data_IF_877906937879
#
_entry.id   IF_877906937879
#
_cell.length_a   1.000
_cell.length_b   1.000
_cell.length_c   1.000
_cell.angle_alpha   90.00
_cell.angle_beta   90.00
_cell.angle_gamma   90.00
#
_symmetry.space_group_name_H-M   'P 1'
#
loop_
_entity.id
_entity.type
_entity.pdbx_description
1 polymer ?
#
# COMPACT_ATOMS: atom_id res chain seq x y z
N UNK A 1 3.26 -34.05 46.48
CA UNK A 1 2.33 -32.82 46.59
C UNK A 1 2.97 -31.66 47.14
N UNK A 2 4.12 -31.77 47.74
CA UNK A 2 4.78 -30.37 48.42
C UNK A 2 4.98 -29.41 47.17
N UNK A 3 6.07 -30.44 46.50
CA UNK A 3 6.43 -29.63 45.28
C UNK A 3 5.54 -29.11 43.91
N UNK A 4 4.27 -30.05 43.78
CA UNK A 4 3.32 -28.78 43.32
C UNK A 4 2.95 -27.68 44.42
N UNK A 5 2.36 -28.00 45.07
CA UNK A 5 1.74 -26.61 45.88
C UNK A 5 3.16 -25.35 45.89
N UNK A 6 4.32 -25.71 45.68
CA UNK A 6 5.31 -24.59 45.55
C UNK A 6 5.41 -23.93 44.11
N UNK A 7 5.61 -24.93 43.43
CA UNK A 7 5.31 -24.32 42.24
C UNK A 7 4.27 -23.53 41.69
N UNK A 8 3.02 -24.10 42.26
CA UNK A 8 1.83 -23.53 42.16
C UNK A 8 1.77 -21.54 42.71
N UNK A 9 2.26 -21.82 44.13
CA UNK A 9 2.60 -20.25 44.89
C UNK A 9 3.51 -19.77 43.83
N UNK A 10 4.62 -20.17 43.42
CA UNK A 10 5.64 -19.39 42.56
C UNK A 10 4.74 -18.94 41.09
N UNK A 11 4.06 -19.46 40.36
CA UNK A 11 3.24 -19.52 39.31
C UNK A 11 2.16 -18.09 39.69
N UNK A 12 1.74 -17.91 41.36
CA UNK A 12 0.50 -17.34 41.29
C UNK A 12 1.41 -15.93 41.67
N UNK A 13 2.57 -16.16 42.54
CA UNK A 13 3.42 -14.89 42.90
C UNK A 13 3.81 -14.38 41.18
N UNK A 14 4.41 -14.92 40.42
CA UNK A 14 4.81 -14.18 39.39
C UNK A 14 3.69 -13.72 38.37
N UNK A 15 2.08 -14.41 38.30
CA UNK A 15 0.78 -13.55 37.63
C UNK A 15 0.80 -12.65 38.31
N UNK A 16 0.35 -12.67 39.79
CA UNK A 16 0.59 -11.35 40.33
C UNK A 16 1.61 -10.07 40.20
N UNK A 17 2.36 -10.34 40.06
CA UNK A 17 4.20 -9.40 39.45
C UNK A 17 3.19 -9.18 38.20
N UNK A 18 3.14 -9.46 37.30
CA UNK A 18 2.74 -9.09 36.20
C UNK A 18 1.61 -8.29 35.73
N UNK A 19 0.54 -8.63 36.49
CA UNK A 19 -0.88 -8.04 36.58
C UNK A 19 -0.75 -6.58 37.44
N UNK A 20 0.21 -6.79 38.40
CA UNK A 20 0.69 -5.41 39.18
C UNK A 20 1.53 -4.06 37.93
N UNK A 21 2.67 -5.35 37.35
CA UNK A 21 3.30 -4.58 36.52
C UNK A 21 2.66 -3.76 35.00
N UNK A 22 1.25 -4.52 34.52
CA UNK A 22 0.29 -4.10 33.60
C UNK A 22 -0.59 -2.99 34.36
N UNK A 23 -1.42 -3.46 35.12
CA UNK A 23 -1.65 -1.85 36.29
C UNK A 23 -0.76 -0.80 36.08
N UNK A 24 0.36 -0.20 36.35
CA UNK A 24 1.07 0.32 36.38
C UNK A 24 1.53 1.20 35.23
N UNK A 25 1.26 0.33 34.22
CA UNK A 25 1.51 0.33 32.65
C UNK A 25 0.38 1.54 31.66
N UNK A 26 -0.40 1.05 32.27
CA UNK A 26 -1.66 1.53 31.88
C UNK A 26 -1.90 2.34 31.11
N UNK A 27 -1.42 3.53 31.52
CA UNK A 27 -1.42 5.04 31.11
C UNK A 27 -0.03 5.50 30.37
N UNK A 28 0.49 4.50 29.19
CA UNK A 28 1.29 4.98 28.55
C UNK A 28 1.01 5.63 27.46
N UNK A 29 1.72 6.37 26.72
CA UNK A 29 1.15 7.52 25.82
C UNK A 29 1.68 7.19 24.59
N UNK A 30 0.38 7.16 24.01
CA UNK A 30 0.01 6.30 22.50
C UNK A 30 -0.72 5.19 22.67
N UNK A 31 -1.84 4.58 23.68
CA UNK A 31 -2.94 4.07 23.68
C UNK A 31 -3.98 5.32 23.39
N UNK A 32 -5.02 4.63 22.16
CA UNK A 32 -6.16 5.64 22.19
C UNK A 32 -7.39 4.72 23.19
N UNK A 33 -8.48 5.82 23.20
CA UNK A 33 -9.68 5.46 24.26
C UNK A 33 -9.80 4.15 24.44
N UNK A 34 -9.73 3.20 23.17
CA UNK A 34 -9.88 2.07 22.91
C UNK A 34 -9.33 1.22 23.62
N UNK A 35 -7.91 0.98 23.11
CA UNK A 35 -6.93 0.58 23.62
C UNK A 35 -6.69 0.59 25.29
N UNK A 36 -7.19 1.93 25.90
CA UNK A 36 -6.92 1.80 27.66
C UNK A 36 -8.11 0.94 27.91
N UNK A 37 -9.35 1.17 27.05
CA UNK A 37 -10.31 0.58 27.96
C UNK A 37 -10.49 -0.56 27.90
N UNK A 38 -9.69 -1.65 27.02
CA UNK A 38 -9.44 -3.03 26.42
C UNK A 38 -8.64 -3.35 27.91
N UNK A 39 -7.70 -2.36 28.03
CA UNK A 39 -6.48 -3.32 28.89
C UNK A 39 -6.49 -3.01 30.51
N UNK A 40 -7.76 -2.18 30.58
CA UNK A 40 -8.37 -2.31 31.83
C UNK A 40 -9.35 -3.16 32.25
N UNK A 41 -10.32 -3.58 31.18
CA UNK A 41 -10.84 -5.10 31.13
C UNK A 41 -9.79 -6.19 31.58
N UNK A 42 -8.82 -6.17 30.33
CA UNK A 42 -7.92 -7.84 30.51
C UNK A 42 -7.12 -7.22 31.81
N UNK A 43 -7.07 -6.59 32.63
CA UNK A 43 -6.58 -6.61 34.09
C UNK A 43 -7.55 -6.81 35.07
N UNK A 44 -8.40 -6.62 34.82
CA UNK A 44 -10.15 -6.94 35.91
C UNK A 44 -10.25 -8.54 35.96
N UNK A 45 -10.30 -8.77 34.74
CA UNK A 45 -10.78 -10.30 34.09
C UNK A 45 -9.00 -10.80 34.88
N UNK A 46 -8.06 -10.80 34.67
CA UNK A 46 -6.84 -11.32 35.31
C UNK A 46 -6.86 -11.35 36.80
N UNK A 47 -6.88 -10.13 37.58
CA UNK A 47 -7.57 -10.23 38.89
C UNK A 47 -8.87 -11.53 39.55
N UNK A 48 -10.02 -11.48 38.52
CA UNK A 48 -10.35 -12.92 38.74
C UNK A 48 -10.08 -13.87 38.95
N UNK A 49 -9.22 -13.99 37.94
CA UNK A 49 -8.10 -15.74 37.17
C UNK A 49 -6.95 -15.81 38.69
N UNK A 50 -6.44 -14.53 38.81
CA UNK A 50 -5.64 -14.92 40.09
C UNK A 50 -6.49 -15.41 41.65
N UNK A 51 -7.19 -14.17 41.72
CA UNK A 51 -8.24 -15.01 43.22
C UNK A 51 -9.07 -16.41 42.97
N UNK A 52 -9.16 -17.05 41.76
CA UNK A 52 -9.55 -18.65 41.59
C UNK A 52 -8.68 -19.31 41.48
N UNK A 53 -7.14 -18.87 41.41
CA UNK A 53 -6.07 -19.76 41.46
C UNK A 53 -5.46 -19.78 42.60
N UNK A 54 -6.02 -18.70 43.37
CA UNK A 54 -5.49 -18.69 45.07
C UNK A 54 -6.39 -19.66 46.00
N UNK A 55 -7.72 -19.56 45.64
CA UNK A 55 -8.86 -20.60 46.01
C UNK A 55 -8.84 -21.83 45.82
N UNK A 56 -8.06 -22.05 44.65
CA UNK A 56 -7.65 -23.64 44.52
C UNK A 56 -6.85 -23.93 44.64
N UNK A 57 -5.53 -23.06 45.45
CA UNK A 57 -4.65 -24.02 45.96
C UNK A 57 -4.23 -23.89 47.35
N UNK A 58 -5.58 -23.39 47.93
CA UNK A 58 -5.74 -23.55 49.39
C UNK A 58 -6.71 -24.86 49.65
N UNK A 59 -7.11 -25.22 48.62
CA UNK A 59 -7.62 -26.43 48.64
C UNK A 59 -6.81 -27.85 48.95
N UNK A 60 -7.22 -28.87 50.02
CA UNK A 60 -6.00 -29.70 50.68
C UNK A 60 -6.03 -30.97 49.29
N UNK A 61 -6.88 -31.20 48.29
CA UNK A 61 -6.93 -32.20 47.53
C UNK A 61 -6.07 -32.01 46.17
N UNK A 62 -5.94 -33.18 45.45
CA UNK A 62 -4.54 -33.53 44.33
C UNK A 62 -5.36 -32.75 43.23
N UNK A 63 -6.77 -32.99 42.55
CA UNK A 63 -7.17 -32.28 41.83
C UNK A 63 -6.74 -30.83 41.34
N UNK A 64 -7.14 -30.15 42.81
CA UNK A 64 -7.56 -28.70 42.76
C UNK A 64 -6.09 -27.96 42.41
N UNK A 65 -5.22 -28.90 42.92
CA UNK A 65 -3.78 -28.30 42.63
C UNK A 65 -3.29 -28.58 41.27
N UNK A 66 -3.45 -29.25 40.48
CA UNK A 66 -3.40 -30.00 39.02
C UNK A 66 -4.21 -28.53 38.36
N UNK A 67 -5.94 -28.68 38.08
CA UNK A 67 -6.48 -27.59 38.17
C UNK A 67 -5.41 -26.04 37.99
N UNK A 68 -5.08 -25.55 39.30
CA UNK A 68 -4.31 -24.30 38.88
C UNK A 68 -2.88 -24.69 38.75
N UNK A 69 -2.54 -25.52 38.57
CA UNK A 69 -1.34 -25.96 37.75
C UNK A 69 -1.13 -25.51 36.57
N UNK A 70 -2.27 -26.13 35.43
CA UNK A 70 -2.87 -25.63 34.36
C UNK A 70 -3.33 -24.57 33.85
N UNK A 71 -3.97 -24.09 34.48
CA UNK A 71 -4.80 -22.39 34.66
C UNK A 71 -3.81 -21.81 34.90
N UNK A 72 -2.50 -22.04 35.61
CA UNK A 72 -1.88 -20.72 36.01
C UNK A 72 -0.74 -20.99 34.82
N UNK A 73 -0.21 -22.06 34.32
CA UNK A 73 0.51 -22.32 33.04
C UNK A 73 -0.11 -21.31 31.61
N UNK A 74 -0.98 -22.04 31.86
CA UNK A 74 -1.59 -21.09 30.33
C UNK A 74 -1.13 -19.92 29.88
N UNK A 75 -1.24 -18.83 31.15
CA UNK A 75 -0.76 -17.40 30.47
C UNK A 75 0.93 -17.62 30.11
N UNK A 76 1.26 -18.14 30.63
CA UNK A 76 2.89 -18.18 30.82
C UNK A 76 3.27 -18.91 29.24
N UNK A 77 2.70 -19.58 28.71
CA UNK A 77 2.44 -20.26 27.72
C UNK A 77 2.27 -19.48 26.59
N UNK A 78 1.12 -18.79 26.46
CA UNK A 78 0.54 -17.99 25.78
C UNK A 78 1.63 -17.13 25.65
N UNK A 79 1.79 -16.11 26.91
CA UNK A 79 3.00 -15.17 26.38
C UNK A 79 4.13 -15.50 25.95
N UNK A 80 4.90 -16.55 26.42
CA UNK A 80 6.05 -17.08 25.99
C UNK A 80 6.13 -17.88 24.33
N UNK A 81 4.69 -18.14 24.04
CA UNK A 81 4.16 -18.59 22.24
C UNK A 81 4.76 -16.71 21.53
N UNK A 82 3.55 -16.32 21.87
CA UNK A 82 3.82 -14.79 21.52
C UNK A 82 4.86 -13.94 21.61
N UNK A 83 5.98 -14.01 22.59
CA UNK A 83 7.14 -13.27 22.53
C UNK A 83 8.04 -13.91 21.40
N UNK A 84 8.15 -15.29 21.59
CA UNK A 84 9.07 -15.81 20.59
C UNK A 84 8.55 -16.00 19.31
N UNK A 85 7.32 -15.85 18.86
CA UNK A 85 6.49 -15.83 17.68
C UNK A 85 6.71 -14.56 17.07
N UNK A 86 6.62 -13.44 17.47
CA UNK A 86 6.75 -11.96 17.45
C UNK A 86 8.36 -11.50 16.99
N UNK A 87 9.47 -12.48 17.95
CA UNK A 87 10.52 -12.32 17.94
C UNK A 87 10.87 -12.79 16.45
N UNK A 88 9.92 -13.97 15.90
CA UNK A 88 11.26 -14.89 14.87
C UNK A 88 9.71 -13.98 13.77
N UNK A 89 9.20 -13.53 14.11
CA UNK A 89 8.28 -12.92 12.43
C UNK A 89 8.85 -11.77 12.64
N UNK A 90 8.98 -10.80 13.38
CA UNK A 90 10.28 -9.63 13.09
C UNK A 90 11.53 -10.09 12.41
N UNK A 91 12.30 -10.85 13.08
CA UNK A 91 13.43 -11.14 12.11
C UNK A 91 13.29 -11.56 10.76
N UNK A 92 12.13 -12.25 10.90
CA UNK A 92 12.01 -13.17 8.94
C UNK A 92 11.05 -12.01 8.29
N UNK A 93 10.14 -10.80 8.52
CA UNK A 93 9.83 -9.42 8.22
C UNK A 93 11.02 -9.18 7.82
N UNK A 94 12.30 -8.31 8.52
CA UNK A 94 13.59 -7.94 8.69
C UNK A 94 14.22 -8.43 7.52
N UNK A 95 14.30 -9.78 7.20
CA UNK A 95 15.40 -10.36 6.08
C UNK A 95 14.70 -10.53 4.77
N UNK A 96 13.14 -10.58 4.83
CA UNK A 96 13.06 -10.48 3.52
C UNK A 96 12.54 -9.00 2.88
N UNK A 97 12.40 -8.25 3.37
CA UNK A 97 12.95 -6.35 3.24
C UNK A 97 13.92 -6.05 2.78
N UNK A 98 15.40 -6.96 3.65
CA UNK A 98 16.13 -6.77 3.29
C UNK A 98 16.54 -7.19 1.71
N UNK A 99 16.06 -8.47 1.70
CA UNK A 99 16.03 -9.12 0.17
C UNK A 99 15.62 -8.13 -0.79
N UNK A 100 14.39 -7.69 -0.56
CA UNK A 100 13.73 -6.93 -1.50
C UNK A 100 14.47 -5.59 -1.58
N UNK A 101 14.91 -5.12 -0.67
CA UNK A 101 15.87 -3.45 -0.58
C UNK A 101 16.72 -3.89 -1.43
N UNK A 102 17.43 -5.01 -1.27
CA UNK A 102 18.50 -5.34 -2.13
C UNK A 102 18.92 -5.88 -3.64
N UNK A 103 17.45 -6.16 -3.87
CA UNK A 103 17.37 -7.20 -5.08
C UNK A 103 16.90 -8.38 -5.04
N UNK A 104 18.08 -8.90 -4.03
CA UNK A 104 17.97 -10.80 -3.74
C UNK A 104 16.76 -11.27 -3.95
N UNK A 105 15.35 -10.70 -3.42
CA UNK A 105 13.86 -11.59 -3.46
C UNK A 105 13.84 -11.60 -4.44
N UNK A 106 14.18 -10.58 -6.19
CA UNK A 106 13.90 -10.17 -7.16
C UNK A 106 14.99 -11.24 -8.13
N UNK A 107 15.64 -11.07 -8.35
CA UNK A 107 17.19 -11.63 -8.89
C UNK A 107 17.76 -12.54 -8.15
N UNK A 108 18.06 -13.99 -8.57
CA UNK A 108 19.06 -15.42 -8.15
C UNK A 108 20.11 -15.34 -8.87
N UNK A 109 19.80 -14.69 -10.30
CA UNK A 109 20.90 -14.81 -11.14
C UNK A 109 21.76 -14.25 -10.64
N UNK A 110 23.26 -14.28 -10.58
CA UNK A 110 24.54 -13.55 -9.91
C UNK A 110 24.59 -12.12 -10.65
N UNK A 111 24.18 -12.20 -12.29
CA UNK A 111 24.86 -11.41 -12.77
C UNK A 111 23.92 -10.14 -12.46
N UNK A 112 22.55 -10.36 -12.83
CA UNK A 112 21.35 -9.62 -12.41
C UNK A 112 21.32 -8.81 -11.29
N UNK A 113 21.64 -10.06 -10.24
CA UNK A 113 21.44 -9.45 -8.66
C UNK A 113 22.95 -8.41 -8.84
N UNK A 114 23.89 -8.22 -8.81
CA UNK A 114 24.54 -7.44 -9.05
C UNK A 114 24.51 -6.43 -9.35
N UNK A 115 23.67 -6.23 -10.50
CA UNK A 115 22.93 -4.98 -11.32
C UNK A 115 21.89 -4.46 -10.18
N UNK A 116 20.75 -5.16 -9.53
CA UNK A 116 20.00 -5.05 -8.72
C UNK A 116 20.76 -4.37 -7.09
N UNK A 117 21.88 -4.95 -6.74
CA UNK A 117 22.61 -4.09 -5.73
C UNK A 117 23.37 -2.75 -6.07
N UNK A 118 23.66 -2.94 -6.97
CA UNK A 118 24.26 -1.40 -7.60
C UNK A 118 23.33 -0.35 -7.78
N UNK A 119 21.94 -0.38 -8.27
CA UNK A 119 21.06 -0.36 -7.84
C UNK A 119 20.37 0.53 -6.55
N UNK A 120 20.40 -0.72 -5.96
CA UNK A 120 20.34 -0.66 -4.44
C UNK A 120 20.77 0.09 -3.23
N UNK A 121 22.02 0.45 -4.08
CA UNK A 121 23.26 1.54 -3.28
C UNK A 121 23.41 2.91 -4.16
N UNK A 122 22.92 3.00 -4.94
CA UNK A 122 22.78 3.95 -5.91
C UNK A 122 24.62 4.21 -6.47
N UNK A 123 24.98 3.04 -6.29
CA UNK A 123 26.69 2.99 -7.26
C UNK A 123 26.55 3.33 -8.72
N UNK A 124 26.20 4.60 -9.41
CA UNK A 124 26.44 4.47 -10.36
C UNK A 124 27.82 4.37 -11.57
N UNK A 125 28.66 4.27 -10.86
CA UNK A 125 29.85 4.11 -11.80
C UNK A 125 29.88 2.37 -11.73
N UNK A 126 29.51 1.69 -10.77
CA UNK A 126 29.92 0.35 -10.57
C UNK A 126 28.29 -0.07 -11.74
N UNK A 127 26.90 0.53 -11.56
CA UNK A 127 26.59 0.12 -12.31
C UNK A 127 26.84 0.32 -14.17
N UNK A 128 26.86 1.52 -14.07
CA UNK A 128 27.83 1.70 -16.07
C UNK A 128 28.90 0.98 -16.26
N UNK A 129 29.46 -0.11 -15.09
CA UNK A 129 30.44 -0.66 -15.26
C UNK A 129 30.11 -2.22 -15.48
N UNK A 130 28.96 -2.24 -15.25
CA UNK A 130 28.09 -3.73 -15.04
C UNK A 130 27.47 -3.80 -16.23
N UNK A 131 27.00 -2.71 -16.90
CA UNK A 131 26.32 -2.73 -18.04
C UNK A 131 27.03 -2.63 -19.48
N UNK A 132 28.62 -2.62 -18.91
CA UNK A 132 29.16 -3.35 -20.07
C UNK A 132 29.51 -4.31 -20.53
N UNK A 133 28.87 -5.69 -19.66
CA UNK A 133 29.22 -6.78 -19.79
C UNK A 133 28.22 -7.37 -20.28
N UNK A 134 28.01 -8.84 -20.69
CA UNK A 134 27.11 -9.65 -21.31
C UNK A 134 25.55 -9.24 -20.75
N UNK A 135 25.56 -9.04 -19.61
CA UNK A 135 24.43 -8.84 -18.84
C UNK A 135 23.34 -7.61 -19.05
N UNK A 136 23.92 -6.78 -20.12
CA UNK A 136 23.23 -5.74 -20.99
C UNK A 136 22.51 -6.32 -22.03
N UNK A 137 22.12 -8.03 -22.43
CA UNK A 137 21.35 -8.44 -23.39
C UNK A 137 20.03 -8.93 -22.55
N UNK A 138 20.38 -9.11 -20.91
CA UNK A 138 19.29 -9.80 -20.39
C UNK A 138 18.55 -8.60 -18.89
N UNK A 139 18.51 -7.14 -19.11
CA UNK A 139 17.91 -6.56 -18.87
C UNK A 139 16.53 -6.01 -18.81
N UNK A 140 15.94 -7.00 -19.88
CA UNK A 140 14.48 -7.06 -19.91
C UNK A 140 13.70 -8.31 -19.52
N UNK A 141 14.74 -9.33 -18.87
CA UNK A 141 14.37 -10.63 -17.89
C UNK A 141 13.67 -10.49 -16.85
N UNK A 142 12.32 -11.04 -16.92
CA UNK A 142 11.67 -10.57 -15.76
C UNK A 142 12.36 -11.81 -14.32
N UNK A 143 12.55 -11.26 -13.11
CA UNK A 143 12.98 -11.96 -11.87
C UNK A 143 11.50 -12.79 -11.35
N UNK A 144 12.18 -12.86 -9.91
CA UNK A 144 10.87 -13.28 -9.50
C UNK A 144 9.48 -12.27 -9.47
N UNK A 145 7.97 -12.56 -9.08
CA UNK A 145 6.81 -11.60 -9.24
C UNK A 145 7.16 -11.30 -10.38
N UNK A 146 7.74 -11.44 -11.84
CA UNK A 146 7.64 -10.38 -12.94
C UNK A 146 8.62 -8.95 -12.81
N UNK A 147 9.20 -9.19 -11.86
CA UNK A 147 10.04 -7.85 -12.04
C UNK A 147 11.52 -7.64 -13.09
N UNK A 148 11.13 -6.60 -13.89
CA UNK A 148 12.88 -6.38 -14.25
C UNK A 148 13.82 -5.36 -14.04
N UNK A 149 14.69 -5.45 -14.06
CA UNK A 149 15.60 -4.30 -13.40
C UNK A 149 15.18 -2.88 -13.73
N UNK A 150 14.46 -2.44 -14.43
CA UNK A 150 13.59 -1.32 -14.61
C UNK A 150 13.02 -0.90 -13.70
N UNK A 151 11.98 -2.37 -13.35
CA UNK A 151 11.12 -2.40 -12.59
C UNK A 151 11.77 -2.10 -11.50
N UNK A 152 12.44 -2.61 -10.69
CA UNK A 152 13.23 -2.68 -9.42
C UNK A 152 14.26 -1.22 -8.87
N UNK A 153 14.74 -0.77 -10.35
CA UNK A 153 15.67 0.87 -10.45
C UNK A 153 14.10 1.78 -9.83
N UNK A 154 12.90 1.52 -10.39
CA UNK A 154 11.61 2.43 -10.46
C UNK A 154 10.81 2.49 -8.92
N UNK A 155 11.23 1.14 -7.91
CA UNK A 155 10.65 1.16 -6.96
C UNK A 155 11.43 1.61 -5.91
N UNK A 156 12.65 1.33 -6.31
CA UNK A 156 13.67 2.23 -5.20
C UNK A 156 13.48 3.45 -5.77
N UNK A 157 13.57 4.27 -6.56
CA UNK A 157 13.37 5.81 -7.23
C UNK A 157 11.85 6.85 -6.23
N UNK A 158 11.10 5.55 -5.92
CA UNK A 158 9.76 6.27 -5.34
C UNK A 158 9.89 5.76 -3.64
N UNK A 159 10.77 5.17 -3.46
CA UNK A 159 10.84 4.42 -1.80
C UNK A 159 11.47 5.67 -1.21
N UNK A 160 12.71 6.04 -1.94
CA UNK A 160 13.58 6.84 -1.51
C UNK A 160 13.37 8.26 -1.30
N UNK A 161 14.13 9.10 -0.40
CA UNK A 161 13.82 10.59 -0.19
C UNK A 161 14.28 11.46 -1.00
N UNK A 162 15.20 10.96 -2.46
CA UNK A 162 15.60 11.62 -3.26
C UNK A 162 15.71 11.25 -4.17
N UNK A 163 14.49 11.17 -5.13
CA UNK A 163 13.87 10.63 -6.07
C UNK A 163 15.30 10.69 -7.38
N UNK A 164 15.91 11.90 -7.49
CA UNK A 164 16.41 12.41 -8.28
C UNK A 164 17.90 11.45 -8.57
N UNK A 165 18.69 10.83 -7.81
CA UNK A 165 19.50 9.70 -7.72
C UNK A 165 18.97 8.55 -8.71
N UNK A 166 17.60 7.79 -8.31
CA UNK A 166 17.01 6.92 -8.47
C UNK A 166 16.54 6.78 -9.87
N UNK A 167 16.32 8.13 -10.33
CA UNK A 167 16.11 8.62 -11.96
C UNK A 167 17.41 8.05 -12.53
N UNK A 168 18.73 8.45 -12.01
CA UNK A 168 19.81 8.15 -12.64
C UNK A 168 19.96 6.77 -12.99
N UNK A 169 19.80 5.83 -12.36
CA UNK A 169 19.56 4.15 -12.51
C UNK A 169 18.91 3.86 -13.30
N UNK A 170 17.91 4.71 -13.54
CA UNK A 170 16.72 4.50 -14.28
C UNK A 170 17.13 5.08 -16.18
N UNK A 171 17.50 5.73 -15.92
CA UNK A 171 17.78 6.82 -17.44
C UNK A 171 19.33 6.00 -17.32
N UNK A 172 19.98 5.40 -16.92
CA UNK A 172 21.31 4.77 -17.65
C UNK A 172 20.83 3.00 -18.22
N UNK A 173 19.97 2.25 -16.79
CA UNK A 173 19.24 1.30 -17.46
C UNK A 173 18.64 1.29 -18.70
N UNK A 174 17.68 2.73 -19.23
CA UNK A 174 16.80 3.05 -20.64
C UNK A 174 17.67 3.31 -21.78
N UNK A 175 19.02 3.85 -21.72
CA UNK A 175 20.14 4.24 -22.68
C UNK A 175 21.24 2.87 -22.81
N UNK A 176 20.93 1.71 -21.93
CA UNK A 176 21.50 0.79 -22.14
C UNK A 176 20.85 -0.12 -22.89
N UNK A 177 19.15 -0.15 -23.08
CA UNK A 177 18.32 -0.67 -23.66
C UNK A 177 17.08 -1.71 -22.72
N UNK A 178 17.75 -1.28 -21.40
CA UNK A 178 16.41 -1.48 -20.74
C UNK A 178 15.43 -0.84 -21.03
N UNK A 179 13.79 -1.57 -21.31
CA UNK A 179 12.52 -1.10 -21.94
C UNK A 179 11.24 -1.53 -20.52
N UNK A 180 10.34 -0.14 -20.83
CA UNK A 180 8.66 -0.61 -20.28
C UNK A 180 8.09 -1.77 -20.35
N UNK A 181 8.56 -2.16 -21.76
CA UNK A 181 7.87 -3.59 -22.58
C UNK A 181 8.25 -4.65 -22.29
N UNK A 182 7.76 -5.52 -22.21
CA UNK A 182 8.64 -7.37 -21.98
C UNK A 182 7.57 -7.60 -22.78
N UNK A 183 7.94 -9.23 -23.21
CA UNK A 183 7.48 -10.00 -23.37
C UNK A 183 6.98 -11.16 -22.77
N UNK A 184 6.86 -10.79 -21.53
CA UNK A 184 6.33 -11.41 -20.14
C UNK A 184 4.69 -11.14 -19.80
N UNK A 185 3.61 -11.66 -20.10
CA UNK A 185 2.40 -11.12 -20.16
C UNK A 185 1.80 -10.99 -18.68
N UNK A 186 2.58 -11.81 -17.57
CA UNK A 186 2.16 -11.67 -16.31
C UNK A 186 2.62 -10.69 -15.65
N UNK A 187 4.02 -9.52 -16.16
CA UNK A 187 4.31 -8.52 -15.76
C UNK A 187 3.09 -7.35 -15.83
N UNK A 188 2.97 -6.74 -14.69
CA UNK A 188 1.95 -4.87 -14.72
C UNK A 188 2.90 -4.10 -15.17
N UNK A 189 2.67 -3.31 -16.09
CA UNK A 189 3.62 -2.36 -16.59
C UNK A 189 3.77 -1.36 -15.36
N UNK A 190 5.29 -1.00 -15.46
CA UNK A 190 6.23 0.04 -14.54
C UNK A 190 5.23 0.79 -14.51
N UNK A 191 4.67 1.90 -15.26
CA UNK A 191 3.81 2.97 -15.32
C UNK A 191 2.60 2.74 -14.34
N UNK A 192 1.65 1.53 -14.24
CA UNK A 192 0.78 1.58 -13.76
C UNK A 192 0.71 1.70 -12.25
N UNK A 193 1.93 1.26 -11.40
CA UNK A 193 2.87 0.97 -10.28
C UNK A 193 3.05 2.28 -10.21
N UNK A 194 3.27 3.46 -11.04
CA UNK A 194 3.95 4.66 -10.47
C UNK A 194 3.33 5.89 -10.42
N UNK A 195 1.89 5.02 -11.22
CA UNK A 195 0.82 6.34 -11.31
C UNK A 195 0.37 6.01 -9.74
N UNK A 196 0.28 5.07 -9.26
CA UNK A 196 -0.19 4.93 -7.59
C UNK A 196 0.45 5.48 -6.36
N UNK A 197 1.48 4.76 -6.55
CA UNK A 197 2.57 5.04 -5.29
C UNK A 197 4.24 6.67 -5.65
N UNK A 198 4.35 6.11 -7.22
CA UNK A 198 5.52 7.58 -7.52
C UNK A 198 4.89 9.12 -7.58
N UNK A 199 5.78 9.43 -7.79
CA UNK A 199 5.72 11.07 -8.47
C UNK A 199 5.46 11.00 -9.88
N UNK A 200 4.87 12.80 -10.11
CA UNK A 200 4.66 12.57 -11.66
C UNK A 200 6.01 13.06 -12.46
N UNK A 201 7.01 13.18 -11.59
CA UNK A 201 8.63 13.21 -12.30
C UNK A 201 8.58 11.47 -13.09
N UNK A 202 8.44 10.61 -11.97
CA UNK A 202 9.16 9.38 -12.40
C UNK A 202 8.06 9.31 -13.99
N UNK A 203 6.80 9.09 -13.74
CA UNK A 203 5.74 8.82 -14.44
C UNK A 203 5.80 9.84 -15.97
N UNK A 204 6.34 10.87 -15.80
CA UNK A 204 6.48 11.68 -17.10
C UNK A 204 7.92 10.83 -17.71
N UNK A 205 8.76 11.03 -17.07
CA UNK A 205 10.06 10.12 -17.55
C UNK A 205 9.89 8.50 -18.13
N UNK A 206 8.84 7.95 -17.47
CA UNK A 206 8.49 6.88 -18.50
C UNK A 206 7.75 6.78 -19.86
N UNK A 207 7.16 7.72 -19.56
CA UNK A 207 5.92 8.22 -20.51
C UNK A 207 7.10 8.77 -21.58
N UNK A 208 8.00 9.74 -21.62
CA UNK A 208 9.31 10.09 -22.66
C UNK A 208 9.56 9.15 -23.31
N UNK A 209 9.70 8.06 -22.39
CA UNK A 209 10.76 6.57 -22.70
C UNK A 209 10.27 5.98 -23.73
N UNK A 210 8.57 5.91 -24.12
CA UNK A 210 7.95 5.24 -24.26
C UNK A 210 7.14 4.25 -23.65
N UNK A 211 7.10 4.47 -22.69
CA UNK A 211 6.14 3.59 -21.92
C UNK A 211 4.14 4.12 -22.18
N UNK A 212 3.36 3.10 -22.61
CA UNK A 212 2.11 3.16 -23.15
C UNK A 212 1.50 3.73 -22.17
N UNK A 213 0.63 5.24 -22.11
CA UNK A 213 -0.22 6.03 -21.93
C UNK A 213 -1.52 5.61 -21.46
N UNK A 214 -2.14 4.48 -22.20
CA UNK A 214 -3.04 3.03 -22.01
C UNK A 214 -2.92 2.65 -21.67
N UNK A 215 -1.95 2.02 -20.99
CA UNK A 215 -1.42 0.62 -20.35
C UNK A 215 -2.84 0.32 -19.53
N UNK A 216 -3.15 -1.08 -18.89
CA UNK A 216 -3.73 -1.75 -17.97
C UNK A 216 -3.63 -2.44 -16.85
N UNK A 217 -3.84 -2.12 -16.03
CA UNK A 217 -3.57 -3.01 -14.75
C UNK A 217 -4.20 -4.01 -14.90
N UNK A 218 -3.91 -5.74 -13.77
CA UNK A 218 -4.47 -6.48 -13.75
C UNK A 218 -5.63 -7.05 -13.72
N UNK A 219 -6.53 -5.92 -13.65
CA UNK A 219 -7.96 -5.77 -13.39
C UNK A 219 -8.54 -5.08 -15.10
N UNK A 220 -7.50 -5.23 -15.93
CA UNK A 220 -8.07 -4.67 -16.95
C UNK A 220 -8.41 -3.05 -17.07
N UNK A 221 -7.96 -2.59 -15.83
CA UNK A 221 -8.68 -0.89 -15.74
C UNK A 221 -7.74 -0.09 -16.45
N UNK A 222 -7.74 1.03 -17.15
CA UNK A 222 -6.76 2.00 -17.79
C UNK A 222 -5.48 2.86 -16.94
N UNK A 223 -4.91 2.89 -17.29
CA UNK A 223 -4.02 3.97 -16.19
C UNK A 223 -4.30 4.74 -15.22
N UNK A 224 -5.62 5.72 -16.19
CA UNK A 224 -5.90 6.60 -15.86
C UNK A 224 -6.82 6.63 -14.78
N UNK A 225 -7.50 5.51 -14.69
CA UNK A 225 -8.49 5.19 -13.32
C UNK A 225 -7.27 5.03 -12.23
N UNK A 226 -6.35 4.13 -12.07
CA UNK A 226 -5.41 4.14 -11.18
C UNK A 226 -4.59 5.03 -10.99
N UNK A 227 -4.82 5.94 -11.49
CA UNK A 227 -3.73 7.63 -11.15
C UNK A 227 -5.14 8.45 -10.57
N UNK A 228 -6.19 8.55 -10.61
CA UNK A 228 -7.26 9.28 -9.82
C UNK A 228 -7.13 8.71 -8.77
N UNK A 229 -7.31 7.30 -8.55
CA UNK A 229 -7.71 6.74 -7.11
C UNK A 229 -6.59 7.39 -6.31
N UNK A 230 -5.53 7.82 -6.55
CA UNK A 230 -4.56 8.12 -5.04
C UNK A 230 -3.81 9.83 -5.35
N UNK A 231 -4.21 10.64 -4.54
CA UNK A 231 -3.82 12.03 -4.50
C UNK A 231 -2.75 12.64 -4.75
N UNK A 232 -1.75 12.09 -4.27
CA UNK A 232 -0.35 12.43 -4.84
C UNK A 232 0.02 12.42 -6.03
N UNK A 233 0.22 13.89 -6.75
CA UNK A 233 0.87 14.18 -7.66
C UNK A 233 -0.59 13.95 -8.63
N UNK A 234 -1.82 13.61 -8.20
CA UNK A 234 -3.05 13.56 -9.17
C UNK A 234 -3.07 13.78 -10.16
N UNK A 235 -3.42 15.48 -10.24
CA UNK A 235 -3.50 16.38 -11.72
C UNK A 235 -2.05 16.38 -12.29
N UNK A 236 -1.06 16.30 -11.72
CA UNK A 236 -0.14 16.28 -12.73
C UNK A 236 0.60 14.75 -13.25
N UNK A 237 -0.06 13.74 -12.94
CA UNK A 237 -0.04 12.74 -13.22
C UNK A 237 -1.19 12.55 -14.55
N UNK A 238 -2.43 12.57 -14.03
CA UNK A 238 -3.32 13.07 -14.62
C UNK A 238 -3.02 13.65 -16.74
N UNK A 239 -2.32 14.81 -15.58
CA UNK A 239 -1.99 16.10 -17.51
C UNK A 239 -0.75 15.33 -18.31
N UNK A 240 0.28 14.66 -17.55
CA UNK A 240 1.40 13.79 -18.48
C UNK A 240 0.78 12.80 -19.07
N UNK A 241 -0.21 11.81 -18.13
CA UNK A 241 -0.79 11.20 -19.02
C UNK A 241 -1.61 11.58 -20.21
N UNK A 242 -2.32 11.93 -20.54
CA UNK A 242 -3.17 12.75 -21.23
C UNK A 242 -2.39 13.62 -22.08
N UNK A 243 -0.60 13.97 -21.70
CA UNK A 243 -0.16 14.95 -22.84
C UNK A 243 0.42 13.81 -23.60
N UNK A 244 0.79 12.70 -23.31
CA UNK A 244 1.39 11.90 -23.97
C UNK A 244 0.15 11.04 -24.60
N UNK A 245 -0.43 10.89 -24.76
CA UNK A 245 -1.89 10.51 -25.31
C UNK A 245 -2.77 9.36 -24.87
N UNK A 246 -2.85 9.58 -23.46
CA UNK A 246 -3.80 8.51 -22.54
C UNK A 246 -5.54 9.22 -23.23
N UNK A 247 -5.99 7.81 -23.49
CA UNK A 247 -7.51 8.21 -24.17
C UNK A 247 -8.44 8.70 -22.82
N UNK A 248 -9.02 9.84 -23.31
CA UNK A 248 -9.75 10.56 -21.59
C UNK A 248 -11.14 9.63 -22.02
N UNK A 249 -11.54 8.85 -22.91
CA UNK A 249 -12.91 8.52 -23.24
C UNK A 249 -12.48 6.45 -22.78
N UNK A 250 -11.61 5.93 -22.20
CA UNK A 250 -11.36 5.31 -22.32
C UNK A 250 -12.51 4.40 -21.13
N UNK A 251 -12.98 3.38 -21.45
CA UNK A 251 -14.49 2.76 -20.53
C UNK A 251 -13.61 2.43 -19.14
N UNK A 252 -13.70 2.06 -17.54
CA UNK A 252 -13.58 1.52 -16.61
C UNK A 252 -14.04 -0.27 -17.12
N UNK A 253 -13.09 -1.17 -16.90
CA UNK A 253 -14.11 -2.47 -17.26
C UNK A 253 -15.48 -2.93 -16.08
N UNK A 254 -16.25 -3.75 -16.43
CA UNK A 254 -17.14 -3.97 -15.43
C UNK A 254 -17.19 -5.16 -14.18
N UNK A 255 -16.41 -4.37 -13.44
CA UNK A 255 -16.31 -4.68 -12.40
C UNK A 255 -16.90 -4.00 -11.07
N UNK A 256 -17.30 -3.87 -9.44
CA UNK A 256 -17.88 -3.07 -8.90
C UNK A 256 -18.73 -2.59 -9.23
N UNK A 257 -18.86 -1.63 -8.36
CA UNK A 257 -19.62 -0.33 -8.15
C UNK A 257 -19.42 0.97 -9.45
N UNK A 258 -18.36 0.95 -10.30
CA UNK A 258 -17.82 1.80 -11.20
C UNK A 258 -17.75 1.33 -12.36
N UNK A 259 -17.92 0.05 -12.67
CA UNK A 259 -18.25 -0.76 -13.66
C UNK A 259 -18.66 0.47 -15.26
N UNK A 260 -18.14 0.49 -15.84
CA UNK A 260 -18.32 1.10 -17.46
C UNK A 260 -18.29 2.89 -17.17
N UNK A 261 -17.44 3.02 -15.90
CA UNK A 261 -17.51 4.85 -16.10
C UNK A 261 -16.40 5.16 -16.78
N UNK A 262 -16.64 6.09 -17.20
CA UNK A 262 -15.46 7.14 -18.17
C UNK A 262 -14.76 7.83 -16.70
N UNK A 263 -13.16 8.13 -17.41
CA UNK A 263 -12.42 8.81 -16.55
C UNK A 263 -12.89 10.05 -16.28
N UNK A 264 -13.79 10.85 -16.55
CA UNK A 264 -14.96 12.01 -16.10
C UNK A 264 -15.63 11.60 -14.84
N UNK A 265 -16.86 10.55 -15.43
CA UNK A 265 -17.49 10.29 -14.23
C UNK A 265 -16.65 9.86 -12.96
N UNK A 266 -15.53 9.01 -13.18
CA UNK A 266 -14.88 8.30 -12.13
C UNK A 266 -13.99 9.82 -11.47
N UNK A 267 -13.33 10.76 -12.37
CA UNK A 267 -13.34 11.51 -11.32
C UNK A 267 -13.79 12.32 -10.36
N UNK A 268 -15.24 12.96 -11.47
CA UNK A 268 -16.57 13.39 -10.87
C UNK A 268 -16.49 12.51 -9.50
N UNK A 269 -16.79 11.26 -9.00
CA UNK A 269 -17.29 10.52 -8.42
C UNK A 269 -16.44 10.38 -7.25
N UNK A 270 -15.42 10.73 -7.54
CA UNK A 270 -13.71 11.75 -6.17
C UNK A 270 -13.59 12.70 -6.11
N UNK A 271 -14.65 13.98 -6.73
CA UNK A 271 -14.74 15.00 -6.38
C UNK A 271 -13.36 15.35 -6.94
N UNK A 272 -12.63 14.95 -7.74
CA UNK A 272 -11.36 15.66 -8.55
C UNK A 272 -11.56 16.53 -9.31
N UNK A 273 -12.06 17.57 -8.98
CA UNK A 273 -13.31 18.62 -10.09
C UNK A 273 -12.05 19.45 -10.83
N UNK A 274 -10.37 19.53 -10.23
CA UNK A 274 -9.33 19.91 -11.59
C UNK A 274 -9.10 19.02 -12.22
N UNK A 275 -9.23 17.54 -12.11
CA UNK A 275 -9.02 16.70 -12.96
C UNK A 275 -9.95 16.75 -13.76
N UNK A 276 -11.54 16.76 -13.52
CA UNK A 276 -12.48 16.87 -14.53
C UNK A 276 -12.68 18.01 -15.56
N UNK A 277 -11.95 19.24 -14.88
CA UNK A 277 -11.93 20.66 -15.90
C UNK A 277 -10.43 19.89 -16.99
N UNK A 278 -9.50 19.24 -16.65
CA UNK A 278 -8.33 18.69 -17.30
C UNK A 278 -9.07 17.82 -18.41
N UNK A 279 -9.69 16.28 -18.13
CA UNK A 279 -10.47 15.75 -18.63
C UNK A 279 -11.19 16.21 -19.92
N UNK A 280 -12.14 17.49 -19.60
CA UNK A 280 -12.56 18.52 -20.50
C UNK A 280 -12.08 19.13 -21.84
N UNK A 281 -11.17 19.25 -21.00
CA UNK A 281 -10.10 19.94 -21.76
C UNK A 281 -9.10 19.17 -22.72
N UNK A 282 -9.25 17.75 -22.90
CA UNK A 282 -8.73 17.13 -23.29
C UNK A 282 -9.83 16.28 -24.13
N UNK A 283 -10.86 16.34 -24.07
CA UNK A 283 -11.38 16.17 -24.92
C UNK A 283 -12.29 14.77 -24.14
N UNK A 284 -13.01 14.58 -23.38
CA UNK A 284 -13.81 13.66 -22.65
C UNK A 284 -14.70 13.66 -22.45
N UNK A 285 -16.26 12.79 -23.28
CA UNK A 285 -17.38 13.28 -23.95
C UNK A 285 -18.23 12.90 -22.42
N UNK A 286 -18.64 14.30 -22.25
CA UNK A 286 -19.42 14.69 -21.06
C UNK A 286 -21.11 13.94 -21.53
N UNK A 287 -21.04 13.86 -22.58
CA UNK A 287 -22.60 13.01 -22.96
C UNK A 287 -22.45 11.42 -23.28
N UNK A 288 -21.11 10.75 -22.47
CA UNK A 288 -21.13 9.43 -22.10
C UNK A 288 -22.30 8.81 -21.26
N UNK A 289 -23.16 8.03 -21.90
CA UNK A 289 -23.71 7.37 -20.27
C UNK A 289 -23.50 6.03 -20.68
N UNK A 290 -23.36 5.42 -18.89
CA UNK A 290 -23.46 4.30 -18.68
C UNK A 290 -24.12 3.13 -19.25
N UNK A 291 -23.94 2.01 -19.14
CA UNK A 291 -25.54 1.33 -19.50
C UNK A 291 -26.35 1.11 -18.26
N UNK A 292 -26.32 1.61 -17.40
CA UNK A 292 -27.53 1.30 -16.21
C UNK A 292 -28.58 2.99 -16.17
N UNK A 293 -28.07 4.06 -17.66
CA UNK A 293 -28.23 5.37 -17.43
C UNK A 293 -27.53 6.57 -16.89
N UNK A 294 -26.44 6.22 -15.91
CA UNK A 294 -25.84 7.50 -15.14
C UNK A 294 -24.92 8.10 -16.00
N UNK A 295 -24.91 9.65 -15.58
CA UNK A 295 -23.88 10.65 -16.29
C UNK A 295 -23.78 11.52 -15.88
N UNK A 296 -22.94 12.56 -16.55
CA UNK A 296 -22.31 13.48 -15.38
C UNK A 296 -22.86 14.12 -14.68
N UNK A 297 -23.69 14.27 -15.34
CA UNK A 297 -25.16 15.68 -14.67
C UNK A 297 -25.58 14.60 -13.80
N UNK A 298 -25.64 13.51 -13.08
CA UNK A 298 -26.41 12.87 -11.95
C UNK A 298 -25.60 12.98 -10.99
N UNK A 299 -23.84 12.93 -11.23
CA UNK A 299 -22.69 13.15 -10.40
C UNK A 299 -23.12 14.74 -10.19
N UNK A 300 -23.05 15.65 -10.77
CA UNK A 300 -23.29 17.40 -10.36
C UNK A 300 -24.31 17.27 -10.05
N UNK A 301 -25.46 16.90 -10.04
CA UNK A 301 -26.82 17.18 -9.27
C UNK A 301 -26.32 16.66 -7.53
N UNK A 302 -25.70 15.50 -7.54
CA UNK A 302 -25.60 14.51 -6.61
C UNK A 302 -24.78 15.60 -5.29
N UNK A 303 -23.95 15.99 -6.27
CA UNK A 303 -22.41 16.89 -5.22
C UNK A 303 -23.37 18.40 -5.41
N UNK A 304 -24.21 19.26 -5.88
CA UNK A 304 -24.74 20.29 -6.01
C UNK A 304 -24.96 20.27 -4.55
N UNK A 305 -26.25 18.91 -4.74
CA UNK A 305 -27.03 19.41 -3.13
C UNK A 305 -26.14 18.84 -2.05
N UNK A 306 -25.46 18.08 -1.75
CA UNK A 306 -24.41 17.75 -0.77
C UNK A 306 -24.28 19.20 -0.25
N UNK A 307 -22.77 19.86 -1.43
CA UNK A 307 -22.54 20.82 -0.85
C UNK A 307 -23.19 22.42 -0.28
N UNK A 308 -24.45 22.16 -1.04
CA UNK A 308 -25.84 23.21 -0.31
C UNK A 308 -26.21 22.81 0.84
N UNK A 309 -26.40 22.07 1.23
CA UNK A 309 -26.91 21.00 2.42
C UNK A 309 -25.55 21.26 3.90
N UNK A 310 -24.11 21.14 2.72
CA UNK A 310 -23.25 21.25 3.72
C UNK A 310 -23.03 22.66 3.97
N UNK A 311 -23.57 23.98 3.24
CA UNK A 311 -22.70 25.05 3.42
C UNK A 311 -21.38 25.79 2.85
N UNK A 312 -20.74 24.57 2.46
CA UNK A 312 -19.36 24.93 1.53
C UNK A 312 -19.42 24.43 0.37
N UNK A 313 -19.36 24.97 -1.01
CA UNK A 313 -19.50 24.70 -2.36
C UNK A 313 -17.88 24.84 -2.92
N UNK A 314 -17.03 23.79 -2.94
CA UNK A 314 -15.39 23.97 -3.16
C UNK A 314 -15.25 24.73 -4.86
N UNK A 315 -14.70 25.44 -4.88
CA UNK A 315 -14.28 26.27 -5.97
C UNK A 315 -13.96 25.72 -7.19
N UNK A 316 -13.41 24.73 -7.52
CA UNK A 316 -12.77 24.01 -8.23
C UNK A 316 -14.18 23.12 -9.01
N UNK A 317 -15.14 22.73 -8.04
CA UNK A 317 -16.29 22.51 -8.65
C UNK A 317 -17.39 23.16 -9.18
N UNK A 318 -17.14 24.72 -8.72
CA UNK A 318 -17.73 25.77 -9.51
C UNK A 318 -17.12 26.30 -11.04
N UNK A 319 -16.33 25.65 -10.91
CA UNK A 319 -15.18 26.16 -11.96
C UNK A 319 -15.56 25.26 -12.72
N UNK A 320 -15.32 23.75 -12.41
CA UNK A 320 -16.08 22.71 -13.80
C UNK A 320 -17.29 22.92 -13.83
N UNK A 321 -18.33 23.11 -12.71
CA UNK A 321 -19.34 23.33 -13.66
C UNK A 321 -20.12 24.40 -14.81
N UNK A 322 -18.85 25.68 -14.59
CA UNK A 322 -18.94 26.55 -15.56
C UNK A 322 -18.60 26.25 -16.63
N UNK A 323 -16.96 25.29 -16.79
CA UNK A 323 -17.04 24.58 -17.83
C UNK A 323 -17.86 23.94 -19.07
N UNK A 324 -18.10 23.17 -17.73
CA UNK A 324 -19.36 21.77 -18.24
C UNK A 324 -20.36 22.73 -19.25
N UNK A 325 -20.73 23.06 -18.17
CA UNK A 325 -22.18 24.03 -19.31
C UNK A 325 -21.70 24.81 -20.52
N UNK A 326 -20.29 25.53 -20.54
CA UNK A 326 -20.11 26.01 -21.66
C UNK A 326 -19.65 24.99 -22.65
N UNK A 327 -19.68 23.84 -22.18
CA UNK A 327 -19.27 22.53 -23.19
C UNK A 327 -20.48 22.13 -23.96
N UNK A 328 -21.38 22.09 -22.79
CA UNK A 328 -22.98 21.73 -23.35
C UNK A 328 -23.59 23.31 -24.34
N UNK A 329 -23.03 24.01 -24.44
CA UNK A 329 -23.73 25.16 -25.33
C UNK A 329 -23.12 25.53 -26.51
N UNK A 330 -21.87 24.83 -26.40
CA UNK A 330 -20.85 25.21 -28.00
C UNK A 330 -21.12 24.26 -29.16
N UNK A 331 -22.36 23.55 -28.73
CA UNK A 331 -23.30 22.61 -30.06
C UNK A 331 -24.41 22.53 -30.26
#
# INVERSE_FOLDING_TARGET
>A
MKTLTTSNWLLVGLYGIILLFSFFNINRRGNDAAGIGMETGLIFFGGILLAVLIGLNIIPYRWSKLTAFSVGLLPVLVVSYNFVSDRIFAYLDKQKNEAITNGSYYFQDAALLDVARAIAKEDLPRLQTLLQSPVRQRLNESGNDHVTLLDFATFRATEQENPKQAMHCMELLLANGATTQTTDTARIPTQIWVSRQGSAAVLELLLKKGADPNARNSYGAPILFSTIDYETDRFLKVKALLEHGANPNSIHPDYGWMGHYSPLLYAANNQAWDVCQLLLERGADFRYQTPTGFMIDNVVVHYENLYADNGNTPADFMAFKKKLRAAQSSK
#
